data_IF_032243434151
#
_entry.id   IF_032243434151
#
_cell.length_a   1.000
_cell.length_b   1.000
_cell.length_c   1.000
_cell.angle_alpha   90.00
_cell.angle_beta   90.00
_cell.angle_gamma   90.00
#
_symmetry.space_group_name_H-M   'P 1'
#
loop_
_entity.id
_entity.type
_entity.pdbx_description
1 polymer ?
#
# COMPACT_ATOMS: atom_id res chain seq x y z
N UNK A 1 2.98 -2.51 12.54
CA UNK A 1 3.14 -0.60 11.66
C UNK A 1 1.43 -1.09 11.02
N UNK A 2 1.38 -1.68 10.24
CA UNK A 2 -0.07 -1.65 9.88
C UNK A 2 -1.29 -1.64 10.63
N UNK A 3 -1.03 -3.08 11.51
CA UNK A 3 -2.06 -3.21 12.11
C UNK A 3 -2.03 -2.25 13.71
N UNK A 4 -0.63 -1.50 14.18
CA UNK A 4 -0.87 -1.00 15.17
C UNK A 4 -1.58 0.54 14.77
N UNK A 5 -1.26 1.08 13.35
CA UNK A 5 -2.31 2.26 12.77
C UNK A 5 -3.89 2.32 12.37
N UNK A 6 -3.69 0.86 11.61
CA UNK A 6 -5.08 1.18 11.14
C UNK A 6 -6.28 -0.59 11.38
N UNK A 7 -5.31 -1.54 12.90
CA UNK A 7 -5.98 -2.49 12.99
C UNK A 7 -6.08 -3.46 12.40
N UNK A 8 -6.20 -4.68 12.72
CA UNK A 8 -5.78 -6.22 12.51
C UNK A 8 -6.90 -6.37 11.04
N UNK A 9 -7.94 -5.89 11.00
CA UNK A 9 -9.10 -5.93 10.01
C UNK A 9 -8.49 -5.25 8.81
N UNK A 10 -7.77 -4.75 9.19
CA UNK A 10 -7.21 -3.54 7.53
C UNK A 10 -5.88 -4.16 7.08
N UNK A 11 -5.56 -5.17 7.81
CA UNK A 11 -4.42 -5.98 6.68
C UNK A 11 -4.67 -7.58 5.96
N UNK A 12 -4.91 -7.24 4.21
CA UNK A 12 -5.29 -8.15 3.93
C UNK A 12 -4.14 -8.97 3.15
N UNK A 13 -4.23 -10.48 2.64
CA UNK A 13 -3.04 -11.40 2.02
C UNK A 13 -3.59 -10.96 0.12
N UNK A 14 -2.55 -10.58 -0.27
CA UNK A 14 -2.31 -9.39 -1.44
C UNK A 14 -2.32 -11.55 -2.39
N UNK A 15 -2.70 -11.83 -3.51
CA UNK A 15 -2.32 -12.96 -4.10
C UNK A 15 -1.23 -12.53 -4.90
N UNK A 16 -0.40 -13.16 -5.07
CA UNK A 16 1.00 -13.05 -5.80
C UNK A 16 0.39 -12.51 -7.56
N UNK A 17 0.76 -11.75 -7.87
CA UNK A 17 1.05 -10.60 -9.08
C UNK A 17 2.52 -10.55 -9.64
N UNK A 18 2.22 -10.27 -10.93
CA UNK A 18 3.62 -10.70 -12.07
C UNK A 18 3.99 -9.16 -13.09
N UNK A 19 4.05 -7.77 -12.05
CA UNK A 19 3.78 -6.31 -12.75
C UNK A 19 5.29 -6.51 -12.49
N UNK A 20 5.61 -5.62 -13.71
CA UNK A 20 7.07 -4.93 -13.47
C UNK A 20 7.10 -3.93 -12.73
N UNK A 21 7.38 -3.78 -11.59
CA UNK A 21 7.68 -2.12 -10.94
C UNK A 21 9.40 -2.41 -10.35
N UNK A 22 9.32 -0.94 -10.74
CA UNK A 22 11.28 -0.58 -10.86
C UNK A 22 11.93 -0.10 -9.33
N UNK A 23 10.43 -0.53 -8.58
CA UNK A 23 11.08 0.22 -7.24
C UNK A 23 12.02 -1.13 -6.64
N UNK A 24 11.67 -2.61 -7.57
CA UNK A 24 12.64 -3.55 -7.29
C UNK A 24 14.06 -3.39 -7.35
N UNK A 25 14.60 -2.20 -7.93
CA UNK A 25 16.10 -1.95 -7.93
C UNK A 25 16.21 -1.62 -6.76
N UNK A 26 15.83 -0.78 -5.90
CA UNK A 26 16.29 -0.39 -4.43
C UNK A 26 16.26 -1.23 -3.67
N UNK A 27 15.50 -2.10 -3.73
CA UNK A 27 15.16 -3.55 -3.21
C UNK A 27 16.56 -4.41 -2.94
N UNK A 28 17.50 -4.20 -4.37
CA UNK A 28 18.60 -4.48 -4.49
C UNK A 28 19.49 -4.94 -3.80
N UNK A 29 19.96 -3.14 -3.39
CA UNK A 29 20.63 -2.68 -1.64
C UNK A 29 20.61 -2.51 -0.83
N UNK A 30 19.18 -2.15 -0.59
CA UNK A 30 18.67 -2.14 0.62
C UNK A 30 17.31 -2.29 1.24
N UNK A 31 17.33 -2.94 2.45
CA UNK A 31 16.46 -4.07 3.14
C UNK A 31 15.32 -2.92 2.76
N UNK A 32 13.56 -3.64 2.24
CA UNK A 32 12.70 -2.48 2.25
C UNK A 32 11.44 -3.26 2.09
N UNK A 33 10.45 -2.85 1.89
CA UNK A 33 8.88 -3.65 2.04
C UNK A 33 8.58 -2.88 0.73
N UNK A 34 7.46 -3.27 -0.43
CA UNK A 34 6.71 -3.07 -0.72
C UNK A 34 5.21 -3.12 -0.57
N UNK A 35 4.38 -1.69 -0.27
CA UNK A 35 3.13 -2.55 0.38
C UNK A 35 1.81 -2.03 -0.65
N UNK A 36 0.94 -2.73 -1.07
CA UNK A 36 0.13 -2.37 -1.43
C UNK A 36 -1.29 -1.98 -0.95
N UNK A 37 -1.87 -1.04 -1.36
CA UNK A 37 -2.92 -0.06 -0.96
C UNK A 37 -4.25 -0.94 -1.30
N UNK A 38 -4.83 -1.23 -0.93
CA UNK A 38 -6.22 -1.61 -1.20
C UNK A 38 -7.07 -0.51 -1.62
N UNK A 39 -7.77 -0.26 -3.09
CA UNK A 39 -8.09 1.07 -3.86
C UNK A 39 -9.52 0.41 -4.62
N UNK A 40 -9.67 -1.07 -4.04
CA UNK A 40 -10.69 -1.58 -4.42
C UNK A 40 -12.48 -1.34 -3.77
N UNK A 41 -13.61 -0.74 -4.78
CA UNK A 41 -14.69 -0.14 -4.37
C UNK A 41 -15.68 -0.25 -5.39
N UNK A 42 -16.86 -1.24 -5.19
CA UNK A 42 -17.85 -1.32 -6.07
C UNK A 42 -18.65 0.17 -6.15
N UNK A 43 -18.98 0.19 -4.75
CA UNK A 43 -19.70 1.86 -5.18
C UNK A 43 -19.59 2.98 -5.42
N UNK A 44 -17.91 3.24 -5.61
CA UNK A 44 -17.43 4.14 -6.70
C UNK A 44 -17.10 3.66 -8.21
N UNK A 45 -17.30 2.45 -8.73
CA UNK A 45 -17.37 2.03 -9.61
C UNK A 45 -15.68 1.70 -9.94
N UNK A 46 -14.63 1.65 -8.68
CA UNK A 46 -13.45 1.41 -8.64
C UNK A 46 -12.96 -0.27 -8.57
N UNK A 47 -13.58 -1.17 -9.60
CA UNK A 47 -13.11 -2.51 -9.78
C UNK A 47 -12.53 -2.94 -11.44
N UNK A 48 -11.95 -1.79 -12.32
CA UNK A 48 -11.27 -1.94 -13.05
C UNK A 48 -9.74 -1.93 -12.69
N UNK A 49 -8.62 -2.90 -13.72
CA UNK A 49 -7.29 -2.90 -13.48
C UNK A 49 -6.79 -1.90 -13.62
N UNK A 50 -5.74 -1.48 -12.87
CA UNK A 50 -4.56 -0.34 -13.57
C UNK A 50 -4.23 -0.87 -15.02
N UNK A 51 -4.61 -0.02 -16.07
CA UNK A 51 -3.58 0.30 -17.29
C UNK A 51 -5.25 0.29 -18.26
N UNK A 52 -6.56 0.04 -17.17
CA UNK A 52 -7.97 0.30 -18.22
C UNK A 52 -8.23 1.43 -18.36
N UNK A 53 -9.17 2.29 -19.54
CA UNK A 53 -9.37 3.19 -19.85
C UNK A 53 -10.50 3.75 -18.85
N UNK A 54 -11.71 2.76 -17.70
CA UNK A 54 -12.38 3.16 -17.05
C UNK A 54 -11.31 3.15 -15.57
N UNK A 55 -10.14 2.82 -15.70
CA UNK A 55 -9.68 3.23 -14.45
C UNK A 55 -10.49 3.91 -13.28
N UNK A 56 -10.63 3.47 -12.03
CA UNK A 56 -11.14 4.31 -10.96
C UNK A 56 -10.62 3.93 -10.17
N UNK A 57 -10.10 4.95 -8.69
CA UNK A 57 -9.74 4.04 -7.16
C UNK A 57 -10.90 4.94 -5.99
N UNK A 58 -10.81 4.14 -4.89
CA UNK A 58 -11.77 5.07 -3.86
C UNK A 58 -10.75 5.76 -3.35
N UNK A 59 -10.82 6.75 -3.25
CA UNK A 59 -9.52 7.77 -3.06
C UNK A 59 -10.37 8.24 -1.18
N UNK A 60 -10.94 7.29 -0.33
CA UNK A 60 -11.27 7.80 0.47
C UNK A 60 -10.17 6.90 1.68
N UNK A 61 -9.22 6.04 0.78
CA UNK A 61 -7.85 5.19 1.54
C UNK A 61 -7.45 5.94 1.79
N UNK A 62 -7.25 7.07 1.15
CA UNK A 62 -5.53 7.73 0.60
C UNK A 62 -5.14 8.53 2.38
N UNK A 63 -6.24 8.95 3.01
CA UNK A 63 -5.63 9.42 4.50
C UNK A 63 -5.29 8.32 5.20
N UNK A 64 -5.75 7.06 5.25
CA UNK A 64 -5.31 5.94 5.96
C UNK A 64 -3.61 5.27 5.04
N UNK A 65 -4.20 5.36 4.18
CA UNK A 65 -2.62 4.80 3.60
C UNK A 65 -1.42 6.12 4.10
N UNK A 66 -1.56 7.20 3.94
CA UNK A 66 -0.95 7.79 4.15
C UNK A 66 -0.36 7.98 5.80
N UNK A 67 -1.12 7.50 6.38
CA UNK A 67 -0.76 7.61 7.80
C UNK A 67 0.30 6.41 8.34
N UNK A 68 -0.43 5.18 7.37
CA UNK A 68 0.77 3.86 7.85
C UNK A 68 2.21 4.08 7.17
N UNK A 69 2.18 4.92 5.79
CA UNK A 69 3.58 5.72 5.64
C UNK A 69 4.35 6.80 6.48
N UNK A 70 4.04 7.08 7.18
CA UNK A 70 4.28 7.94 8.08
C UNK A 70 4.60 7.24 9.83
N UNK A 71 3.87 6.50 9.92
CA UNK A 71 3.97 5.77 11.20
C UNK A 71 5.25 4.91 11.17
N UNK A 72 5.40 4.35 9.32
CA UNK A 72 6.30 3.40 9.17
C UNK A 72 7.87 4.17 9.39
N UNK A 73 8.19 5.21 8.67
CA UNK A 73 8.92 6.30 8.77
C UNK A 73 9.40 6.45 10.15
N UNK A 74 7.90 7.17 11.10
CA UNK A 74 8.50 7.03 12.71
C UNK A 74 9.07 6.04 13.46
N UNK A 75 8.36 5.31 13.21
CA UNK A 75 8.75 3.94 13.74
C UNK A 75 10.25 3.37 13.92
N UNK A 76 10.65 3.23 12.43
CA UNK A 76 11.81 3.41 11.73
C UNK A 76 12.50 4.19 12.63
N UNK A 77 12.51 5.16 12.53
CA UNK A 77 13.46 5.81 13.07
C UNK A 77 13.55 6.11 14.33
N UNK A 78 12.36 5.75 15.55
CA UNK A 78 12.77 5.77 17.12
C UNK A 78 13.63 4.13 17.33
N UNK A 79 13.73 3.02 16.20
CA UNK A 79 14.29 2.03 16.54
C UNK A 79 15.89 1.96 15.90
N UNK A 80 15.69 2.89 15.14
CA UNK A 80 17.13 3.38 14.53
C UNK A 80 17.91 4.56 14.52
N UNK A 81 18.05 5.61 16.05
CA UNK A 81 18.72 6.44 15.96
C UNK A 81 19.82 6.14 16.81
#
# INVERSE_FOLDING_TARGET
>A
VVIDTLGEDKLSKMRKVMPGEDFAWYLQDKPGCFAFIGIQNPEVEATYDHHNNRFNMDDTVLSAASAVYAEYAIAWLQENK
#
